data_IF_204303670688
#
_entry.id   IF_204303670688
#
_cell.length_a   1.000
_cell.length_b   1.000
_cell.length_c   1.000
_cell.angle_alpha   90.00
_cell.angle_beta   90.00
_cell.angle_gamma   90.00
#
_symmetry.space_group_name_H-M   'P 1'
#
loop_
_entity.id
_entity.type
_entity.pdbx_description
1 polymer ?
2 branched ?
3 non-polymer ?
4 non-polymer ?
5 non-polymer ?
6 non-polymer ?
7 non-polymer ?
8 water ?
#
# COMPACT_ATOMS: atom_id res chain seq x y z
N UNK A 1 5.38 26.36 11.55
CA UNK A 1 6.82 26.76 11.44
C UNK A 1 7.01 28.29 11.42
N UNK A 2 7.98 28.77 12.19
CA UNK A 2 8.17 30.22 12.36
C UNK A 2 8.64 31.02 11.11
N UNK A 3 9.21 30.33 10.10
CA UNK A 3 9.60 31.01 8.84
C UNK A 3 8.55 30.88 7.78
N UNK A 4 7.41 30.31 8.14
CA UNK A 4 6.35 30.09 7.19
C UNK A 4 5.91 31.42 6.59
N UNK A 5 5.80 31.43 5.28
CA UNK A 5 5.40 32.67 4.56
C UNK A 5 6.58 33.51 4.11
N UNK A 6 7.78 33.21 4.64
CA UNK A 6 9.02 33.77 4.10
C UNK A 6 9.51 33.03 2.87
N UNK A 7 10.12 33.77 1.96
CA UNK A 7 10.71 33.16 0.79
C UNK A 7 12.19 33.55 0.81
N UNK A 8 13.07 32.59 0.92
CA UNK A 8 14.49 32.78 0.79
C UNK A 8 14.99 32.49 -0.67
N UNK A 9 15.58 33.52 -1.27
CA UNK A 9 16.09 33.47 -2.62
C UNK A 9 17.59 33.31 -2.47
N UNK A 10 18.10 32.18 -2.97
CA UNK A 10 19.51 31.82 -2.85
C UNK A 10 20.18 31.91 -4.18
N UNK A 11 21.52 32.08 -4.17
CA UNK A 11 22.28 32.16 -5.43
C UNK A 11 23.41 31.13 -5.47
N UNK A 12 23.58 30.41 -4.40
CA UNK A 12 24.44 29.24 -4.40
C UNK A 12 23.89 28.12 -3.53
N UNK A 13 24.36 26.90 -3.79
CA UNK A 13 24.03 25.70 -3.02
C UNK A 13 24.26 25.99 -1.54
N UNK A 14 23.35 25.53 -0.74
CA UNK A 14 23.49 25.61 0.73
C UNK A 14 24.20 24.32 1.18
N UNK A 15 25.33 24.48 1.89
CA UNK A 15 26.11 23.34 2.34
C UNK A 15 25.76 23.08 3.79
N UNK A 16 25.29 21.88 4.12
CA UNK A 16 25.04 21.56 5.53
C UNK A 16 26.13 20.58 5.99
N UNK A 17 26.80 20.95 7.09
CA UNK A 17 28.01 20.25 7.46
C UNK A 17 27.72 19.03 8.27
N UNK A 18 28.70 18.14 8.28
CA UNK A 18 28.58 16.93 9.03
C UNK A 18 28.14 17.22 10.46
N UNK A 19 27.20 16.45 10.99
CA UNK A 19 26.66 16.64 12.35
C UNK A 19 25.67 17.76 12.56
N UNK A 20 25.44 18.61 11.55
CA UNK A 20 24.52 19.72 11.72
C UNK A 20 23.18 19.35 11.15
N UNK A 21 22.15 19.99 11.69
CA UNK A 21 20.80 19.99 11.15
C UNK A 21 20.40 21.34 10.64
N UNK A 22 20.20 21.49 9.30
CA UNK A 22 19.59 22.70 8.76
C UNK A 22 18.09 22.61 8.89
N UNK A 23 17.52 23.45 9.76
CA UNK A 23 16.06 23.52 10.02
C UNK A 23 15.48 24.81 9.42
N UNK A 24 14.82 24.70 8.24
CA UNK A 24 14.18 25.81 7.67
C UNK A 24 13.00 26.40 8.32
N UNK A 25 12.45 25.69 9.31
CA UNK A 25 11.26 26.09 10.02
C UNK A 25 10.21 26.67 9.09
N UNK A 26 9.98 25.95 7.99
CA UNK A 26 8.96 26.26 7.02
C UNK A 26 9.26 27.25 5.92
N UNK A 27 10.47 27.75 5.78
CA UNK A 27 10.84 28.68 4.77
C UNK A 27 10.63 28.03 3.40
N UNK A 28 10.30 28.83 2.43
CA UNK A 28 10.31 28.41 1.03
C UNK A 28 11.55 28.96 0.41
N UNK A 29 12.30 28.10 -0.32
CA UNK A 29 13.47 28.45 -1.01
C UNK A 29 13.24 28.56 -2.51
N UNK A 30 13.73 29.63 -3.10
CA UNK A 30 13.72 29.79 -4.56
C UNK A 30 15.14 30.08 -4.99
N UNK A 31 15.68 29.24 -5.86
CA UNK A 31 17.05 29.33 -6.27
C UNK A 31 17.16 30.17 -7.54
N UNK A 32 18.19 31.02 -7.56
CA UNK A 32 18.57 31.86 -8.68
C UNK A 32 19.91 31.51 -9.28
N UNK A 33 19.95 31.42 -10.60
CA UNK A 33 21.19 31.18 -11.27
C UNK A 33 21.79 29.81 -11.04
N UNK A 34 20.95 28.87 -10.57
CA UNK A 34 21.40 27.53 -10.22
C UNK A 34 20.75 26.44 -11.13
N UNK A 35 20.02 26.89 -12.15
CA UNK A 35 19.31 25.93 -13.02
C UNK A 35 17.85 26.35 -13.25
N UNK A 36 17.26 25.82 -14.31
CA UNK A 36 15.87 26.09 -14.65
C UNK A 36 14.88 24.97 -14.27
N UNK A 37 15.33 23.86 -13.66
CA UNK A 37 14.46 22.77 -13.32
C UNK A 37 14.07 21.87 -14.51
N UNK A 38 14.80 22.04 -15.62
CA UNK A 38 14.60 21.16 -16.80
C UNK A 38 15.34 19.84 -16.54
N UNK A 39 15.48 19.03 -17.54
CA UNK A 39 16.22 17.80 -17.40
C UNK A 39 17.73 17.92 -17.77
N UNK A 40 18.19 19.13 -17.97
CA UNK A 40 19.59 19.34 -18.06
C UNK A 40 20.27 18.71 -16.84
N UNK A 41 21.39 17.99 -17.09
CA UNK A 41 22.20 17.34 -16.04
C UNK A 41 23.22 18.27 -15.41
N UNK A 42 23.20 19.55 -15.82
CA UNK A 42 24.28 20.46 -15.40
C UNK A 42 23.75 21.52 -14.42
N UNK A 43 22.79 21.20 -13.57
CA UNK A 43 22.30 22.21 -12.68
C UNK A 43 22.88 22.01 -11.26
N UNK A 44 22.83 23.02 -10.43
CA UNK A 44 23.31 22.88 -9.07
C UNK A 44 22.22 22.32 -8.13
N UNK A 45 22.67 21.55 -7.15
CA UNK A 45 21.81 21.25 -6.01
C UNK A 45 21.49 22.50 -5.20
N UNK A 46 20.26 22.55 -4.73
CA UNK A 46 19.80 23.51 -3.73
C UNK A 46 20.55 23.25 -2.43
N UNK A 47 20.69 21.99 -2.02
CA UNK A 47 21.39 21.68 -0.76
C UNK A 47 22.36 20.55 -1.01
N UNK A 48 23.50 20.65 -0.38
CA UNK A 48 24.49 19.58 -0.29
C UNK A 48 24.55 19.22 1.17
N UNK A 49 24.18 17.97 1.46
CA UNK A 49 24.19 17.42 2.83
C UNK A 49 25.44 16.57 2.90
N UNK A 50 26.43 17.05 3.66
CA UNK A 50 27.58 16.21 3.91
C UNK A 50 27.23 14.96 4.74
N UNK A 51 28.19 14.04 4.82
CA UNK A 51 28.01 12.83 5.60
C UNK A 51 27.59 13.10 7.05
N UNK A 52 26.42 12.65 7.45
CA UNK A 52 25.88 12.93 8.80
C UNK A 52 25.21 14.26 8.97
N UNK A 53 24.99 14.99 7.88
CA UNK A 53 24.15 16.19 7.88
C UNK A 53 22.63 15.87 7.72
N UNK A 54 21.81 16.63 8.42
CA UNK A 54 20.36 16.55 8.28
C UNK A 54 19.72 17.84 7.76
N UNK A 55 18.51 17.69 7.20
CA UNK A 55 17.77 18.82 6.68
C UNK A 55 16.31 18.63 7.06
N UNK A 56 15.62 19.70 7.46
CA UNK A 56 14.23 19.56 7.80
C UNK A 56 13.49 20.83 7.52
N UNK A 57 12.18 20.66 7.32
CA UNK A 57 11.26 21.76 7.24
C UNK A 57 11.56 22.86 6.29
N UNK A 58 11.68 22.51 5.02
CA UNK A 58 11.97 23.43 3.93
C UNK A 58 10.95 23.11 2.79
N UNK A 59 10.44 24.13 2.16
CA UNK A 59 9.74 23.96 0.92
C UNK A 59 10.69 24.40 -0.18
N UNK A 60 10.89 23.61 -1.26
CA UNK A 60 11.70 23.93 -2.30
C UNK A 60 10.82 24.30 -3.49
N UNK A 61 10.77 25.60 -3.80
CA UNK A 61 9.94 26.12 -4.82
C UNK A 61 10.57 25.84 -6.17
N UNK A 62 9.80 25.96 -7.27
CA UNK A 62 10.45 26.04 -8.57
C UNK A 62 11.39 27.24 -8.68
N UNK A 63 12.52 27.10 -9.38
CA UNK A 63 13.06 25.91 -10.06
C UNK A 63 13.75 24.99 -9.07
N UNK A 64 13.47 23.67 -9.20
CA UNK A 64 14.00 22.61 -8.32
C UNK A 64 15.47 22.35 -8.57
N UNK A 65 16.03 22.83 -9.70
CA UNK A 65 17.39 22.64 -10.00
C UNK A 65 17.82 21.17 -9.83
N UNK A 66 18.95 20.88 -9.14
CA UNK A 66 19.30 19.48 -8.89
C UNK A 66 19.02 19.07 -7.45
N UNK A 67 18.01 19.67 -6.85
CA UNK A 67 17.50 19.14 -5.60
C UNK A 67 18.49 19.03 -4.49
N UNK A 68 18.43 17.89 -3.76
CA UNK A 68 19.27 17.69 -2.56
C UNK A 68 20.28 16.61 -2.85
N UNK A 69 21.55 16.96 -2.71
CA UNK A 69 22.64 15.93 -2.79
C UNK A 69 23.02 15.42 -1.46
N UNK A 70 22.95 14.09 -1.28
CA UNK A 70 23.17 13.45 0.05
C UNK A 70 24.42 12.61 -0.02
N UNK A 71 25.36 12.90 0.87
CA UNK A 71 26.62 12.13 0.94
C UNK A 71 26.61 10.95 1.96
N UNK A 72 25.48 10.65 2.58
CA UNK A 72 25.27 9.51 3.37
C UNK A 72 25.05 9.85 4.81
N UNK A 73 24.29 8.99 5.45
CA UNK A 73 23.86 9.08 6.86
C UNK A 73 23.19 10.42 7.04
N UNK A 74 22.10 10.59 6.29
CA UNK A 74 21.37 11.85 6.26
C UNK A 74 19.95 11.56 6.58
N UNK A 75 19.33 12.47 7.36
CA UNK A 75 17.88 12.45 7.59
C UNK A 75 17.29 13.71 6.96
N UNK A 76 16.31 13.54 6.04
CA UNK A 76 15.67 14.64 5.30
C UNK A 76 14.21 14.60 5.67
N UNK A 77 13.77 15.52 6.55
CA UNK A 77 12.48 15.35 7.19
C UNK A 77 11.58 16.58 6.80
N UNK A 78 10.36 16.32 6.39
CA UNK A 78 9.37 17.35 6.12
C UNK A 78 9.85 18.33 5.07
N UNK A 79 10.43 17.77 4.01
CA UNK A 79 10.79 18.54 2.89
C UNK A 79 9.78 18.42 1.78
N UNK A 80 9.34 19.56 1.24
CA UNK A 80 8.29 19.60 0.20
C UNK A 80 8.91 20.15 -1.01
N UNK A 81 8.93 19.32 -2.05
CA UNK A 81 9.39 19.75 -3.37
C UNK A 81 8.12 20.15 -4.17
N UNK A 82 7.85 21.43 -4.28
CA UNK A 82 6.70 21.95 -5.04
C UNK A 82 6.75 21.61 -6.49
N UNK A 83 7.96 21.51 -7.00
CA UNK A 83 8.17 21.29 -8.45
C UNK A 83 9.56 20.76 -8.58
N UNK A 84 9.65 19.46 -8.67
CA UNK A 84 10.93 18.75 -8.78
C UNK A 84 11.60 19.23 -10.01
N UNK A 85 12.89 19.45 -9.89
CA UNK A 85 13.69 19.82 -11.07
C UNK A 85 14.18 18.65 -11.88
N UNK A 86 15.51 18.54 -12.07
CA UNK A 86 16.08 17.40 -12.81
C UNK A 86 15.75 16.11 -12.02
N UNK A 87 15.98 16.19 -10.70
CA UNK A 87 15.56 15.16 -9.77
C UNK A 87 15.52 15.87 -8.40
N UNK A 88 14.86 15.22 -7.46
CA UNK A 88 14.57 15.79 -6.12
C UNK A 88 15.69 15.59 -5.16
N UNK A 89 16.24 14.37 -5.11
CA UNK A 89 17.30 14.07 -4.15
C UNK A 89 18.15 12.94 -4.74
N UNK A 90 19.46 13.09 -4.58
CA UNK A 90 20.40 12.10 -5.08
C UNK A 90 21.28 11.61 -3.96
N UNK A 91 21.47 10.30 -3.91
CA UNK A 91 22.45 9.69 -3.00
C UNK A 91 23.76 9.57 -3.77
N UNK A 92 24.72 10.36 -3.30
CA UNK A 92 25.99 10.54 -3.97
C UNK A 92 27.10 9.67 -3.40
N UNK A 93 26.96 9.26 -2.16
CA UNK A 93 27.99 8.46 -1.50
C UNK A 93 27.31 7.52 -0.52
N UNK A 94 28.03 6.49 -0.06
CA UNK A 94 27.46 5.38 0.69
C UNK A 94 27.07 5.62 2.14
N UNK A 95 25.89 5.17 2.47
CA UNK A 95 25.38 5.36 3.84
C UNK A 95 23.89 5.13 3.78
N UNK A 96 23.25 5.42 4.88
CA UNK A 96 21.85 5.39 5.11
C UNK A 96 21.27 6.77 4.85
N UNK A 97 20.20 6.83 4.03
CA UNK A 97 19.52 8.07 3.78
C UNK A 97 18.06 7.83 3.96
N UNK A 98 17.44 8.67 4.78
CA UNK A 98 16.03 8.59 5.10
C UNK A 98 15.31 9.90 4.74
N UNK A 99 14.23 9.78 3.98
CA UNK A 99 13.32 10.85 3.66
C UNK A 99 12.06 10.53 4.44
N UNK A 100 11.72 11.39 5.40
CA UNK A 100 10.63 11.17 6.33
C UNK A 100 9.67 12.34 6.24
N UNK A 101 8.41 12.12 5.87
CA UNK A 101 7.50 13.21 5.73
C UNK A 101 7.65 14.01 4.43
N UNK A 102 6.82 15.01 4.22
CA UNK A 102 6.98 15.80 3.01
C UNK A 102 6.37 15.16 1.76
N UNK A 103 6.71 15.78 0.65
CA UNK A 103 6.06 15.38 -0.56
C UNK A 103 6.85 15.91 -1.72
N UNK A 104 6.56 15.39 -2.90
CA UNK A 104 7.14 15.87 -4.15
C UNK A 104 6.13 15.86 -5.22
N UNK A 105 6.25 16.86 -6.11
CA UNK A 105 5.32 17.00 -7.22
C UNK A 105 6.04 17.35 -8.47
N UNK A 106 5.39 16.99 -9.55
CA UNK A 106 5.82 17.44 -10.90
C UNK A 106 7.29 17.09 -11.18
N UNK A 107 7.61 15.79 -11.14
CA UNK A 107 8.90 15.33 -11.55
C UNK A 107 8.80 14.81 -12.96
N UNK A 108 9.42 15.50 -13.86
CA UNK A 108 9.34 15.03 -15.25
C UNK A 108 9.96 13.66 -15.40
N UNK A 109 11.02 13.42 -14.65
CA UNK A 109 11.75 12.12 -14.69
C UNK A 109 11.84 11.59 -13.24
N UNK A 110 13.01 11.57 -12.59
CA UNK A 110 13.16 10.92 -11.34
C UNK A 110 12.81 11.87 -10.20
N UNK A 111 12.30 11.26 -9.15
CA UNK A 111 12.26 11.96 -7.81
C UNK A 111 13.65 11.64 -7.15
N UNK A 112 13.89 10.38 -6.79
CA UNK A 112 15.08 9.93 -6.06
C UNK A 112 16.01 9.15 -6.97
N UNK A 113 17.28 9.57 -6.96
CA UNK A 113 18.33 9.03 -7.85
C UNK A 113 19.42 8.47 -6.93
N UNK A 114 19.72 7.18 -7.09
CA UNK A 114 20.68 6.52 -6.18
C UNK A 114 21.95 6.16 -6.92
N UNK A 115 23.01 6.88 -6.64
CA UNK A 115 24.26 6.79 -7.38
C UNK A 115 25.40 6.06 -6.68
N UNK A 116 25.17 5.59 -5.43
CA UNK A 116 26.15 4.88 -4.65
C UNK A 116 25.39 3.80 -3.84
N UNK A 117 26.09 2.77 -3.40
CA UNK A 117 25.45 1.76 -2.52
C UNK A 117 24.92 2.43 -1.31
N UNK A 118 23.69 2.09 -0.96
CA UNK A 118 23.05 2.77 0.17
C UNK A 118 21.85 2.01 0.62
N UNK A 119 21.38 2.32 1.84
CA UNK A 119 20.10 1.96 2.32
C UNK A 119 19.26 3.26 2.24
N UNK A 120 18.16 3.16 1.48
CA UNK A 120 17.37 4.34 1.20
C UNK A 120 15.95 4.12 1.60
N UNK A 121 15.51 4.75 2.71
CA UNK A 121 14.17 4.67 3.13
C UNK A 121 13.32 5.96 2.88
N UNK A 122 12.10 5.76 2.38
CA UNK A 122 11.09 6.80 2.09
C UNK A 122 9.93 6.49 2.96
N UNK A 123 9.60 7.38 3.93
CA UNK A 123 8.61 7.11 4.97
C UNK A 123 7.57 8.27 5.08
N UNK A 124 6.28 7.95 5.13
CA UNK A 124 5.28 8.97 5.27
C UNK A 124 5.36 10.07 4.23
N UNK A 125 5.33 9.67 2.96
CA UNK A 125 5.65 10.53 1.90
C UNK A 125 4.63 10.39 0.81
N UNK A 126 4.30 11.55 0.18
CA UNK A 126 3.38 11.57 -0.96
C UNK A 126 4.08 12.14 -2.19
N UNK A 127 3.81 11.59 -3.36
CA UNK A 127 4.22 12.18 -4.57
C UNK A 127 3.19 12.10 -5.70
N UNK A 128 3.12 13.16 -6.48
CA UNK A 128 2.07 13.30 -7.51
C UNK A 128 2.75 13.79 -8.78
N UNK A 129 2.42 13.17 -9.91
CA UNK A 129 2.91 13.58 -11.25
C UNK A 129 4.41 13.45 -11.33
N UNK A 130 4.85 12.21 -11.38
CA UNK A 130 6.22 11.83 -11.37
C UNK A 130 6.51 10.80 -12.47
N UNK A 131 7.73 10.79 -12.95
CA UNK A 131 8.13 9.73 -13.81
C UNK A 131 8.46 8.42 -13.09
N UNK A 132 9.42 8.49 -12.15
CA UNK A 132 9.85 7.35 -11.31
C UNK A 132 10.03 7.90 -9.90
N UNK A 133 9.64 7.15 -8.93
CA UNK A 133 9.93 7.55 -7.54
C UNK A 133 11.42 7.30 -7.29
N UNK A 134 11.92 6.10 -7.58
CA UNK A 134 13.30 5.74 -7.22
C UNK A 134 13.99 5.09 -8.41
N UNK A 135 15.17 5.59 -8.70
CA UNK A 135 16.02 4.95 -9.72
C UNK A 135 17.41 4.74 -9.20
N UNK A 136 17.88 3.47 -9.29
CA UNK A 136 19.29 3.24 -9.09
C UNK A 136 19.96 3.64 -10.41
N UNK A 137 21.08 4.33 -10.29
CA UNK A 137 21.78 4.84 -11.49
C UNK A 137 21.83 3.76 -12.58
N UNK A 138 21.45 4.15 -13.79
CA UNK A 138 21.38 3.14 -14.83
C UNK A 138 22.65 2.36 -15.03
N UNK A 139 22.42 1.07 -15.25
CA UNK A 139 23.44 0.07 -15.61
C UNK A 139 24.43 -0.15 -14.59
N UNK A 140 24.19 0.26 -13.34
CA UNK A 140 25.07 -0.09 -12.26
C UNK A 140 24.57 -1.33 -11.56
N UNK A 141 25.46 -2.08 -10.92
CA UNK A 141 25.20 -3.37 -10.33
C UNK A 141 25.65 -3.42 -8.86
N UNK A 142 26.03 -2.27 -8.28
CA UNK A 142 26.22 -2.20 -6.84
C UNK A 142 24.85 -2.42 -6.17
N UNK A 143 24.84 -2.62 -4.85
CA UNK A 143 23.61 -2.95 -4.13
C UNK A 143 23.00 -1.74 -3.45
N UNK A 144 21.72 -1.51 -3.77
CA UNK A 144 20.90 -0.63 -2.91
C UNK A 144 19.81 -1.47 -2.34
N UNK A 145 19.36 -1.04 -1.13
CA UNK A 145 18.15 -1.55 -0.55
C UNK A 145 17.23 -0.38 -0.29
N UNK A 146 16.06 -0.44 -0.88
CA UNK A 146 15.09 0.66 -0.77
C UNK A 146 13.91 0.18 0.05
N UNK A 147 13.48 1.04 0.99
CA UNK A 147 12.30 0.86 1.72
C UNK A 147 11.30 1.96 1.42
N UNK A 148 10.05 1.57 1.11
CA UNK A 148 8.90 2.51 0.90
C UNK A 148 7.89 2.14 1.94
N UNK A 149 7.78 3.00 2.96
CA UNK A 149 6.92 2.76 4.11
C UNK A 149 5.89 3.89 4.27
N UNK A 150 4.61 3.58 4.13
CA UNK A 150 3.57 4.59 4.18
C UNK A 150 3.75 5.67 3.18
N UNK A 151 3.79 5.22 1.92
CA UNK A 151 4.04 6.08 0.78
C UNK A 151 2.86 5.99 -0.19
N UNK A 152 2.34 7.17 -0.58
CA UNK A 152 1.22 7.29 -1.46
C UNK A 152 1.65 8.04 -2.74
N UNK A 153 1.35 7.42 -3.87
CA UNK A 153 1.84 7.91 -5.19
C UNK A 153 0.61 8.04 -6.13
N UNK A 154 0.56 9.15 -6.85
CA UNK A 154 -0.47 9.38 -7.87
C UNK A 154 0.17 9.81 -9.12
N UNK A 155 -0.26 9.17 -10.21
CA UNK A 155 0.21 9.54 -11.56
C UNK A 155 1.72 9.36 -11.77
N UNK A 156 2.07 8.11 -11.98
CA UNK A 156 3.44 7.58 -12.07
C UNK A 156 3.56 7.17 -13.54
N UNK A 157 4.32 7.95 -14.25
CA UNK A 157 4.34 7.80 -15.73
C UNK A 157 5.18 6.68 -16.20
N UNK A 158 6.24 6.33 -15.47
CA UNK A 158 7.16 5.24 -15.81
C UNK A 158 7.03 4.10 -14.87
N UNK A 159 7.50 4.24 -13.62
CA UNK A 159 7.32 3.15 -12.70
C UNK A 159 7.60 3.70 -11.35
N UNK A 160 7.19 2.93 -10.38
CA UNK A 160 7.58 3.32 -9.01
C UNK A 160 9.10 3.33 -8.83
N UNK A 161 9.73 2.21 -9.10
CA UNK A 161 11.21 2.07 -8.87
C UNK A 161 11.80 1.22 -9.96
N UNK A 162 13.04 1.58 -10.30
CA UNK A 162 13.80 0.87 -11.36
C UNK A 162 15.24 0.74 -10.87
N UNK A 163 15.75 -0.47 -11.10
CA UNK A 163 17.14 -0.82 -10.97
C UNK A 163 17.57 -1.83 -12.01
N UNK A 164 18.83 -1.68 -12.40
CA UNK A 164 19.46 -2.68 -13.32
C UNK A 164 20.40 -3.57 -12.54
N UNK A 165 20.23 -3.66 -11.18
CA UNK A 165 21.15 -4.44 -10.41
C UNK A 165 20.44 -5.69 -9.77
N UNK A 166 20.88 -6.92 -10.06
CA UNK A 166 20.24 -8.10 -9.50
C UNK A 166 20.27 -8.23 -7.98
N UNK A 167 21.26 -7.59 -7.42
CA UNK A 167 21.45 -7.77 -6.00
C UNK A 167 20.75 -6.72 -5.24
N UNK A 168 20.19 -5.74 -5.89
CA UNK A 168 19.44 -4.68 -5.24
C UNK A 168 18.08 -5.23 -4.77
N UNK A 169 17.50 -4.59 -3.75
CA UNK A 169 16.19 -4.99 -3.23
C UNK A 169 15.30 -3.76 -2.95
N UNK A 170 14.00 -4.01 -3.06
CA UNK A 170 12.99 -3.08 -2.63
C UNK A 170 12.01 -3.79 -1.77
N UNK A 171 11.77 -3.16 -0.61
CA UNK A 171 10.82 -3.59 0.38
C UNK A 171 9.79 -2.52 0.59
N UNK A 172 8.52 -2.94 0.58
CA UNK A 172 7.48 -1.93 0.82
C UNK A 172 6.47 -2.39 1.86
N UNK A 173 5.85 -1.38 2.53
CA UNK A 173 4.92 -1.56 3.66
C UNK A 173 3.92 -0.40 3.61
N UNK A 174 2.66 -0.67 3.31
CA UNK A 174 1.61 0.41 3.22
C UNK A 174 1.93 1.35 2.07
N UNK A 175 2.08 0.76 0.85
CA UNK A 175 2.33 1.47 -0.36
C UNK A 175 0.99 1.58 -1.16
N UNK A 176 0.55 2.77 -1.41
CA UNK A 176 -0.67 3.07 -2.20
C UNK A 176 -0.32 3.80 -3.45
N UNK A 177 -0.72 3.20 -4.55
CA UNK A 177 -0.32 3.70 -5.90
C UNK A 177 -1.54 3.81 -6.80
N UNK A 178 -1.75 5.00 -7.35
CA UNK A 178 -2.86 5.24 -8.27
C UNK A 178 -2.29 5.74 -9.58
N UNK A 179 -2.79 5.16 -10.61
CA UNK A 179 -2.48 5.63 -11.99
C UNK A 179 -0.98 5.49 -12.35
N UNK A 180 -0.55 4.25 -12.41
CA UNK A 180 0.80 3.89 -12.66
C UNK A 180 0.85 2.78 -13.69
N UNK A 181 1.70 3.01 -14.67
CA UNK A 181 2.03 2.05 -15.71
C UNK A 181 2.41 0.64 -15.18
N UNK A 182 3.42 0.59 -14.32
CA UNK A 182 4.15 -0.60 -14.02
C UNK A 182 4.73 -0.28 -12.65
N UNK A 183 4.61 -1.15 -11.67
CA UNK A 183 5.11 -0.77 -10.38
C UNK A 183 6.65 -0.85 -10.39
N UNK A 184 7.27 -1.99 -10.67
CA UNK A 184 8.72 -2.16 -10.44
C UNK A 184 9.46 -2.73 -11.62
N UNK A 185 10.56 -2.09 -11.97
CA UNK A 185 11.40 -2.56 -13.15
C UNK A 185 12.75 -2.94 -12.60
N UNK A 186 12.85 -4.18 -12.19
CA UNK A 186 14.09 -4.78 -11.71
C UNK A 186 14.38 -6.03 -12.50
N UNK A 187 15.64 -6.49 -12.49
CA UNK A 187 15.93 -7.75 -13.26
C UNK A 187 14.93 -8.87 -12.97
N UNK A 188 14.56 -9.10 -11.69
CA UNK A 188 13.62 -10.08 -11.33
C UNK A 188 12.63 -9.54 -10.28
N UNK A 189 11.39 -9.95 -10.45
CA UNK A 189 10.28 -9.42 -9.58
C UNK A 189 10.55 -9.94 -8.16
N UNK A 190 11.33 -11.01 -7.99
CA UNK A 190 11.61 -11.59 -6.64
C UNK A 190 12.52 -10.66 -5.82
N UNK A 191 13.10 -9.65 -6.45
CA UNK A 191 13.85 -8.57 -5.73
C UNK A 191 12.97 -7.63 -4.94
N UNK A 192 11.67 -7.73 -5.15
CA UNK A 192 10.65 -6.89 -4.57
C UNK A 192 9.86 -7.65 -3.51
N UNK A 193 9.83 -7.10 -2.27
CA UNK A 193 9.20 -7.79 -1.17
C UNK A 193 8.33 -6.84 -0.35
N UNK A 194 7.29 -7.37 0.28
CA UNK A 194 6.54 -6.66 1.25
C UNK A 194 7.04 -6.96 2.65
N UNK A 195 6.63 -6.09 3.61
CA UNK A 195 6.88 -6.32 5.01
C UNK A 195 5.87 -5.58 5.78
N UNK B 1 -2.11 -29.10 -3.22
CA UNK B 1 -3.02 -30.08 -2.50
C UNK B 1 -3.39 -31.36 -3.27
N UNK B 2 -3.66 -32.44 -2.55
CA UNK B 2 -3.94 -33.72 -3.19
C UNK B 2 -5.27 -33.75 -4.00
N UNK B 3 -6.24 -32.88 -3.70
CA UNK B 3 -7.49 -32.79 -4.52
C UNK B 3 -7.38 -31.86 -5.70
N UNK B 4 -6.21 -31.28 -5.94
CA UNK B 4 -6.07 -30.30 -6.96
C UNK B 4 -6.36 -30.97 -8.30
N UNK B 5 -7.02 -30.25 -9.20
CA UNK B 5 -7.51 -30.84 -10.44
C UNK B 5 -8.90 -31.46 -10.32
N UNK B 6 -9.40 -31.72 -9.10
CA UNK B 6 -10.77 -32.23 -8.94
C UNK B 6 -11.79 -31.13 -8.74
N UNK B 7 -13.04 -31.41 -9.10
CA UNK B 7 -14.14 -30.44 -8.97
C UNK B 7 -15.26 -31.13 -8.24
N UNK B 8 -15.85 -30.47 -7.24
CA UNK B 8 -17.03 -30.93 -6.60
C UNK B 8 -18.17 -30.02 -7.04
N UNK B 9 -19.14 -30.58 -7.77
CA UNK B 9 -20.37 -29.90 -8.13
C UNK B 9 -21.44 -30.14 -7.04
N UNK B 10 -22.05 -29.06 -6.52
CA UNK B 10 -23.06 -29.14 -5.54
C UNK B 10 -24.30 -28.47 -5.98
N UNK B 11 -25.42 -28.85 -5.34
CA UNK B 11 -26.73 -28.25 -5.64
C UNK B 11 -27.40 -27.72 -4.39
N UNK B 12 -26.68 -27.75 -3.30
CA UNK B 12 -27.10 -27.03 -2.10
C UNK B 12 -25.91 -26.64 -1.24
N UNK B 13 -26.18 -25.72 -0.30
CA UNK B 13 -25.17 -25.25 0.62
C UNK B 13 -24.45 -26.37 1.35
N UNK B 14 -23.12 -26.34 1.33
CA UNK B 14 -22.32 -27.22 2.18
C UNK B 14 -22.31 -26.68 3.60
N UNK B 15 -22.83 -27.49 4.51
CA UNK B 15 -22.81 -27.11 5.87
C UNK B 15 -21.58 -27.77 6.52
N UNK B 16 -20.75 -26.95 7.15
CA UNK B 16 -19.65 -27.44 7.98
C UNK B 16 -20.08 -27.29 9.44
N UNK B 17 -20.17 -28.43 10.11
CA UNK B 17 -20.79 -28.45 11.41
C UNK B 17 -19.83 -27.98 12.45
N UNK B 18 -20.43 -27.47 13.49
CA UNK B 18 -19.67 -26.99 14.63
C UNK B 18 -18.55 -27.96 14.97
N UNK B 19 -17.33 -27.44 15.09
CA UNK B 19 -16.18 -28.22 15.51
C UNK B 19 -15.43 -28.91 14.41
N UNK B 20 -15.91 -28.82 13.16
CA UNK B 20 -15.31 -29.55 12.06
C UNK B 20 -14.53 -28.58 11.21
N UNK B 21 -13.52 -29.13 10.51
CA UNK B 21 -12.71 -28.43 9.55
C UNK B 21 -12.95 -29.13 8.23
N UNK B 22 -13.51 -28.42 7.29
CA UNK B 22 -13.61 -28.92 5.95
C UNK B 22 -12.30 -28.58 5.25
N UNK B 23 -11.53 -29.59 4.84
CA UNK B 23 -10.31 -29.34 4.08
C UNK B 23 -10.47 -29.89 2.69
N UNK B 24 -10.58 -29.00 1.73
CA UNK B 24 -10.72 -29.33 0.34
C UNK B 24 -9.49 -29.87 -0.30
N UNK B 25 -8.31 -29.72 0.33
CA UNK B 25 -7.07 -30.10 -0.29
C UNK B 25 -6.97 -29.61 -1.75
N UNK B 26 -7.52 -28.41 -2.03
CA UNK B 26 -7.32 -27.82 -3.35
C UNK B 26 -8.42 -28.14 -4.33
N UNK B 27 -9.49 -28.75 -3.86
CA UNK B 27 -10.67 -29.02 -4.67
C UNK B 27 -11.28 -27.66 -5.08
N UNK B 28 -11.82 -27.64 -6.29
CA UNK B 28 -12.71 -26.57 -6.73
C UNK B 28 -14.18 -26.91 -6.53
N UNK B 29 -14.95 -25.99 -5.94
CA UNK B 29 -16.40 -26.11 -5.81
C UNK B 29 -17.12 -25.33 -6.91
N UNK B 30 -18.06 -25.99 -7.59
CA UNK B 30 -18.98 -25.29 -8.51
C UNK B 30 -20.44 -25.54 -8.09
N UNK B 31 -21.13 -24.46 -7.70
CA UNK B 31 -22.53 -24.47 -7.26
C UNK B 31 -23.48 -24.33 -8.49
N UNK B 32 -24.50 -25.21 -8.53
CA UNK B 32 -25.57 -25.21 -9.56
C UNK B 32 -26.91 -25.03 -8.86
N UNK B 33 -27.71 -24.10 -9.36
CA UNK B 33 -29.04 -23.82 -8.86
C UNK B 33 -29.06 -23.17 -7.52
N UNK B 34 -27.98 -22.46 -7.22
CA UNK B 34 -27.81 -21.78 -5.97
C UNK B 34 -27.59 -20.24 -6.10
N UNK B 35 -27.73 -19.76 -7.32
CA UNK B 35 -27.46 -18.40 -7.69
C UNK B 35 -26.62 -18.23 -8.92
N UNK B 36 -26.60 -17.00 -9.39
CA UNK B 36 -25.91 -16.63 -10.58
C UNK B 36 -24.67 -15.73 -10.35
N UNK B 37 -24.41 -15.43 -9.05
CA UNK B 37 -23.29 -14.50 -8.73
C UNK B 37 -23.58 -13.02 -9.01
N UNK B 38 -24.85 -12.70 -9.24
CA UNK B 38 -25.28 -11.31 -9.48
C UNK B 38 -25.34 -10.64 -8.07
N UNK B 39 -25.86 -9.39 -8.03
CA UNK B 39 -26.12 -8.66 -6.82
C UNK B 39 -27.47 -8.95 -6.14
N UNK B 40 -28.24 -9.91 -6.68
CA UNK B 40 -29.46 -10.40 -5.93
C UNK B 40 -29.08 -10.82 -4.56
N UNK B 41 -29.91 -10.43 -3.63
CA UNK B 41 -29.70 -10.73 -2.20
C UNK B 41 -30.32 -12.02 -1.76
N UNK B 42 -30.85 -12.82 -2.68
CA UNK B 42 -31.62 -14.02 -2.38
C UNK B 42 -30.91 -15.32 -2.88
N UNK B 43 -29.56 -15.27 -2.93
CA UNK B 43 -28.80 -16.44 -3.35
C UNK B 43 -28.36 -17.24 -2.18
N UNK B 44 -28.06 -18.52 -2.39
CA UNK B 44 -27.62 -19.32 -1.24
C UNK B 44 -26.10 -19.22 -1.06
N UNK B 45 -25.68 -19.40 0.17
CA UNK B 45 -24.23 -19.53 0.40
C UNK B 45 -23.69 -20.85 -0.19
N UNK B 46 -22.46 -20.81 -0.69
CA UNK B 46 -21.71 -22.02 -1.06
C UNK B 46 -21.44 -22.86 0.20
N UNK B 47 -21.03 -22.22 1.31
CA UNK B 47 -20.74 -22.89 2.57
C UNK B 47 -21.41 -22.11 3.63
N UNK B 48 -21.93 -22.84 4.62
CA UNK B 48 -22.27 -22.32 5.94
C UNK B 48 -21.33 -22.90 6.96
N UNK B 49 -20.63 -22.05 7.70
CA UNK B 49 -19.74 -22.54 8.73
C UNK B 49 -20.43 -22.25 10.04
N UNK B 50 -20.88 -23.29 10.74
CA UNK B 50 -21.45 -23.10 12.09
C UNK B 50 -20.42 -22.57 13.01
N UNK B 51 -20.87 -22.11 14.15
CA UNK B 51 -19.93 -21.70 15.16
C UNK B 51 -18.85 -22.72 15.40
N UNK B 52 -17.62 -22.26 15.34
CA UNK B 52 -16.51 -23.15 15.53
C UNK B 52 -16.10 -24.03 14.40
N UNK B 53 -16.71 -23.84 13.22
CA UNK B 53 -16.28 -24.58 12.06
C UNK B 53 -15.18 -23.85 11.26
N UNK B 54 -14.30 -24.61 10.60
CA UNK B 54 -13.30 -24.03 9.73
C UNK B 54 -13.38 -24.60 8.34
N UNK B 55 -12.77 -23.87 7.40
CA UNK B 55 -12.70 -24.22 6.04
C UNK B 55 -11.30 -23.91 5.52
N UNK B 56 -10.71 -24.85 4.75
CA UNK B 56 -9.42 -24.58 4.18
C UNK B 56 -9.30 -25.23 2.85
N UNK B 57 -8.42 -24.67 2.04
CA UNK B 57 -7.94 -25.22 0.79
C UNK B 57 -9.04 -25.57 -0.20
N UNK B 58 -9.92 -24.59 -0.44
CA UNK B 58 -10.94 -24.74 -1.47
C UNK B 58 -10.83 -23.57 -2.45
N UNK B 59 -11.07 -23.83 -3.73
CA UNK B 59 -11.28 -22.82 -4.73
C UNK B 59 -12.80 -22.75 -4.98
N UNK B 60 -13.35 -21.55 -4.93
CA UNK B 60 -14.76 -21.33 -5.22
C UNK B 60 -14.83 -20.81 -6.61
N UNK B 61 -15.36 -21.68 -7.47
CA UNK B 61 -15.48 -21.27 -8.85
C UNK B 61 -16.71 -20.38 -9.04
N UNK B 62 -16.79 -19.67 -10.15
CA UNK B 62 -18.08 -19.06 -10.60
C UNK B 62 -19.19 -20.12 -10.74
N UNK B 63 -20.43 -19.83 -10.26
CA UNK B 63 -20.93 -18.59 -9.72
C UNK B 63 -20.72 -18.60 -8.25
N UNK B 64 -20.27 -17.45 -7.75
CA UNK B 64 -19.99 -17.34 -6.36
C UNK B 64 -21.13 -17.28 -5.44
N UNK B 65 -22.34 -17.06 -5.99
CA UNK B 65 -23.56 -17.09 -5.15
C UNK B 65 -23.44 -16.15 -3.99
N UNK B 66 -23.84 -16.58 -2.82
CA UNK B 66 -23.64 -15.81 -1.62
C UNK B 66 -22.48 -16.29 -0.79
N UNK B 67 -21.48 -16.84 -1.45
CA UNK B 67 -20.21 -17.10 -0.78
C UNK B 67 -20.27 -17.92 0.49
N UNK B 68 -19.52 -17.52 1.49
CA UNK B 68 -19.33 -18.23 2.71
C UNK B 68 -20.03 -17.49 3.85
N UNK B 69 -20.96 -18.15 4.50
CA UNK B 69 -21.59 -17.61 5.72
C UNK B 69 -20.99 -18.13 7.03
N UNK B 70 -20.45 -17.25 7.87
CA UNK B 70 -19.72 -17.63 9.05
C UNK B 70 -20.55 -17.28 10.23
N UNK B 71 -20.78 -18.25 11.12
CA UNK B 71 -21.57 -18.01 12.32
C UNK B 71 -20.77 -17.70 13.58
N UNK B 72 -19.47 -17.50 13.42
CA UNK B 72 -18.57 -17.04 14.44
C UNK B 72 -17.56 -18.14 14.76
N UNK B 73 -16.37 -17.70 15.16
CA UNK B 73 -15.25 -18.52 15.63
C UNK B 73 -14.83 -19.50 14.53
N UNK B 74 -14.50 -18.91 13.39
CA UNK B 74 -14.20 -19.68 12.18
C UNK B 74 -12.87 -19.23 11.64
N UNK B 75 -12.11 -20.17 11.12
CA UNK B 75 -10.91 -19.86 10.34
C UNK B 75 -11.15 -20.37 8.93
N UNK B 76 -10.93 -19.47 7.99
CA UNK B 76 -11.08 -19.72 6.54
C UNK B 76 -9.72 -19.48 5.97
N UNK B 77 -9.01 -20.55 5.55
CA UNK B 77 -7.60 -20.47 5.21
C UNK B 77 -7.40 -20.94 3.78
N UNK B 78 -6.61 -20.20 3.00
CA UNK B 78 -6.26 -20.52 1.67
C UNK B 78 -7.48 -20.81 0.80
N UNK B 79 -8.52 -19.99 0.98
CA UNK B 79 -9.73 -19.99 0.09
C UNK B 79 -9.50 -19.02 -1.03
N UNK B 80 -9.76 -19.48 -2.24
CA UNK B 80 -9.63 -18.66 -3.43
C UNK B 80 -11.05 -18.54 -4.04
N UNK B 81 -11.48 -17.28 -4.16
CA UNK B 81 -12.75 -16.96 -4.82
C UNK B 81 -12.32 -16.55 -6.20
N UNK B 82 -12.56 -17.42 -7.20
CA UNK B 82 -12.21 -17.02 -8.55
C UNK B 82 -13.08 -15.96 -9.12
N UNK B 83 -14.32 -15.88 -8.61
CA UNK B 83 -15.29 -14.91 -9.07
C UNK B 83 -16.34 -14.67 -8.00
N UNK B 84 -16.17 -13.57 -7.24
CA UNK B 84 -17.01 -13.33 -6.04
C UNK B 84 -18.43 -13.12 -6.54
N UNK B 85 -19.35 -13.69 -5.80
CA UNK B 85 -20.80 -13.51 -6.13
C UNK B 85 -21.32 -12.18 -5.55
N UNK B 86 -22.39 -12.29 -4.81
CA UNK B 86 -23.01 -11.10 -4.29
C UNK B 86 -22.02 -10.50 -3.26
N UNK B 87 -21.44 -11.38 -2.44
CA UNK B 87 -20.29 -11.08 -1.63
C UNK B 87 -19.51 -12.36 -1.45
N UNK B 88 -18.31 -12.24 -0.87
CA UNK B 88 -17.45 -13.39 -0.69
C UNK B 88 -17.74 -14.16 0.52
N UNK B 89 -17.84 -13.42 1.61
CA UNK B 89 -18.04 -13.98 2.95
C UNK B 89 -18.74 -12.98 3.83
N UNK B 90 -19.64 -13.50 4.69
CA UNK B 90 -20.51 -12.73 5.58
C UNK B 90 -20.35 -13.27 6.99
N UNK B 91 -20.14 -12.40 7.97
CA UNK B 91 -20.20 -12.78 9.34
C UNK B 91 -21.65 -12.55 9.76
N UNK B 92 -22.31 -13.64 10.06
CA UNK B 92 -23.79 -13.66 10.29
C UNK B 92 -24.09 -13.70 11.78
N UNK B 93 -23.15 -14.10 12.61
CA UNK B 93 -23.42 -14.18 14.05
C UNK B 93 -22.10 -13.83 14.74
N UNK B 94 -22.16 -13.67 16.06
CA UNK B 94 -21.06 -13.14 16.82
C UNK B 94 -19.88 -14.09 16.89
N UNK B 95 -18.68 -13.51 16.97
CA UNK B 95 -17.48 -14.29 17.19
C UNK B 95 -16.27 -13.72 16.47
N UNK B 96 -15.17 -14.48 16.48
CA UNK B 96 -13.97 -14.10 15.75
C UNK B 96 -13.93 -14.89 14.42
N UNK B 97 -13.60 -14.19 13.33
CA UNK B 97 -13.55 -14.80 12.01
C UNK B 97 -12.26 -14.35 11.40
N UNK B 98 -11.42 -15.31 10.97
CA UNK B 98 -10.14 -14.99 10.37
C UNK B 98 -10.12 -15.58 8.98
N UNK B 99 -9.81 -14.76 8.00
CA UNK B 99 -9.56 -15.18 6.62
C UNK B 99 -8.00 -15.07 6.49
N UNK B 100 -7.32 -16.20 6.23
CA UNK B 100 -5.86 -16.32 6.27
C UNK B 100 -5.41 -16.93 4.94
N UNK B 101 -4.61 -16.25 4.20
CA UNK B 101 -4.29 -16.72 2.87
C UNK B 101 -5.42 -16.62 1.90
N UNK B 102 -5.10 -17.05 0.67
CA UNK B 102 -6.05 -17.02 -0.46
C UNK B 102 -6.22 -15.67 -1.13
N UNK B 103 -7.31 -15.55 -1.87
CA UNK B 103 -7.51 -14.39 -2.64
C UNK B 103 -8.97 -14.30 -3.15
N UNK B 104 -9.31 -13.17 -3.69
CA UNK B 104 -10.65 -12.93 -4.27
C UNK B 104 -10.51 -12.04 -5.45
N UNK B 105 -11.28 -12.31 -6.51
CA UNK B 105 -11.38 -11.37 -7.58
C UNK B 105 -12.83 -11.17 -8.10
N UNK B 106 -13.04 -10.06 -8.78
CA UNK B 106 -14.27 -9.74 -9.49
C UNK B 106 -15.48 -9.67 -8.52
N UNK B 107 -15.34 -8.83 -7.50
CA UNK B 107 -16.43 -8.52 -6.65
C UNK B 107 -17.10 -7.22 -7.05
N UNK B 108 -18.31 -7.30 -7.57
CA UNK B 108 -19.01 -6.12 -8.03
C UNK B 108 -19.30 -5.12 -6.89
N UNK B 109 -19.51 -5.67 -5.71
CA UNK B 109 -19.80 -4.86 -4.62
C UNK B 109 -18.89 -5.26 -3.42
N UNK B 110 -19.39 -5.87 -2.36
CA UNK B 110 -18.55 -6.26 -1.28
C UNK B 110 -17.80 -7.55 -1.51
N UNK B 111 -16.59 -7.60 -0.90
CA UNK B 111 -15.94 -8.87 -0.62
C UNK B 111 -16.48 -9.44 0.71
N UNK B 112 -16.21 -8.73 1.81
CA UNK B 112 -16.58 -9.19 3.15
C UNK B 112 -17.63 -8.23 3.75
N UNK B 113 -18.71 -8.87 4.18
CA UNK B 113 -19.95 -8.24 4.73
C UNK B 113 -20.10 -8.63 6.20
N UNK B 114 -20.10 -7.66 7.12
CA UNK B 114 -20.12 -7.91 8.55
C UNK B 114 -21.50 -7.51 9.15
N UNK B 115 -22.27 -8.55 9.53
CA UNK B 115 -23.67 -8.30 9.91
C UNK B 115 -23.90 -8.52 11.38
N UNK B 116 -22.86 -8.83 12.14
CA UNK B 116 -23.01 -9.06 13.63
C UNK B 116 -21.73 -8.57 14.24
N UNK B 117 -21.78 -8.22 15.52
CA UNK B 117 -20.56 -7.84 16.22
C UNK B 117 -19.54 -8.95 16.19
N UNK B 118 -18.29 -8.59 15.92
CA UNK B 118 -17.28 -9.56 15.64
C UNK B 118 -15.89 -8.95 15.60
N UNK B 119 -14.84 -9.81 15.72
CA UNK B 119 -13.47 -9.44 15.37
C UNK B 119 -13.25 -10.17 14.07
N UNK B 120 -12.93 -9.38 13.05
CA UNK B 120 -12.76 -9.92 11.71
C UNK B 120 -11.34 -9.60 11.20
N UNK B 121 -10.58 -10.68 10.91
CA UNK B 121 -9.15 -10.52 10.51
C UNK B 121 -9.00 -11.03 9.11
N UNK B 122 -8.26 -10.28 8.33
CA UNK B 122 -7.94 -10.70 6.93
C UNK B 122 -6.42 -10.58 6.95
N UNK B 123 -5.75 -11.71 6.69
CA UNK B 123 -4.31 -11.86 6.84
C UNK B 123 -3.77 -12.52 5.54
N UNK B 124 -2.71 -11.98 5.03
CA UNK B 124 -2.02 -12.57 3.87
C UNK B 124 -2.94 -12.83 2.68
N UNK B 125 -3.61 -11.78 2.24
CA UNK B 125 -4.73 -11.92 1.30
C UNK B 125 -4.53 -10.92 0.20
N UNK B 126 -4.91 -11.31 -1.01
CA UNK B 126 -4.89 -10.44 -2.14
C UNK B 126 -6.32 -10.37 -2.76
N UNK B 127 -6.75 -9.19 -3.14
CA UNK B 127 -8.05 -9.05 -3.89
C UNK B 127 -7.89 -8.11 -5.02
N UNK B 128 -8.49 -8.43 -6.17
CA UNK B 128 -8.38 -7.63 -7.35
C UNK B 128 -9.79 -7.39 -8.02
N UNK B 129 -10.11 -6.16 -8.40
CA UNK B 129 -11.38 -5.74 -9.02
C UNK B 129 -12.55 -5.94 -8.08
N UNK B 130 -12.61 -5.06 -7.08
CA UNK B 130 -13.59 -5.11 -6.01
C UNK B 130 -14.25 -3.78 -5.72
N UNK B 131 -15.47 -3.81 -5.13
CA UNK B 131 -16.12 -2.56 -4.78
C UNK B 131 -15.58 -2.10 -3.45
N UNK B 132 -15.73 -2.95 -2.48
CA UNK B 132 -15.26 -2.67 -1.06
C UNK B 132 -14.71 -3.97 -0.56
N UNK B 133 -13.58 -3.91 0.15
CA UNK B 133 -13.12 -5.10 0.85
C UNK B 133 -13.92 -5.53 2.04
N UNK B 134 -14.27 -4.58 2.92
CA UNK B 134 -14.99 -4.86 4.15
C UNK B 134 -16.09 -3.79 4.36
N UNK B 135 -17.32 -4.27 4.62
CA UNK B 135 -18.40 -3.41 5.01
C UNK B 135 -19.15 -3.89 6.19
N UNK B 136 -19.16 -3.08 7.26
CA UNK B 136 -20.10 -3.34 8.32
C UNK B 136 -21.52 -3.01 7.77
N UNK B 137 -22.48 -3.91 8.05
CA UNK B 137 -23.86 -3.75 7.57
C UNK B 137 -24.35 -2.29 7.64
N UNK B 138 -24.84 -1.78 6.52
CA UNK B 138 -25.29 -0.36 6.41
C UNK B 138 -26.12 0.12 7.62
N UNK B 139 -25.78 1.30 8.15
CA UNK B 139 -26.53 1.97 9.25
C UNK B 139 -26.49 1.26 10.57
N UNK B 140 -25.72 0.18 10.70
CA UNK B 140 -25.64 -0.50 11.96
C UNK B 140 -24.55 0.18 12.76
N UNK B 141 -24.79 0.21 14.05
CA UNK B 141 -23.96 0.90 15.01
C UNK B 141 -23.34 0.02 16.12
N UNK B 142 -23.49 -1.31 16.02
CA UNK B 142 -22.79 -2.24 16.87
C UNK B 142 -21.27 -2.18 16.58
N UNK B 143 -20.48 -2.80 17.44
CA UNK B 143 -19.04 -2.74 17.30
C UNK B 143 -18.44 -3.92 16.59
N UNK B 144 -17.69 -3.63 15.51
CA UNK B 144 -16.75 -4.61 15.00
C UNK B 144 -15.34 -4.12 15.06
N UNK B 145 -14.39 -5.05 15.18
CA UNK B 145 -12.98 -4.73 15.16
C UNK B 145 -12.42 -5.48 13.94
N UNK B 146 -11.86 -4.73 13.00
CA UNK B 146 -11.31 -5.29 11.73
C UNK B 146 -9.79 -5.21 11.82
N UNK B 147 -9.10 -6.29 11.50
CA UNK B 147 -7.65 -6.28 11.30
C UNK B 147 -7.35 -6.64 9.86
N UNK B 148 -6.55 -5.82 9.26
CA UNK B 148 -6.11 -6.07 7.87
C UNK B 148 -4.58 -6.17 8.00
N UNK B 149 -4.05 -7.34 7.78
CA UNK B 149 -2.60 -7.63 7.93
C UNK B 149 -2.06 -8.32 6.68
N UNK B 150 -1.06 -7.68 6.04
CA UNK B 150 -0.43 -8.24 4.81
C UNK B 150 -1.55 -8.49 3.76
N UNK B 151 -2.20 -7.39 3.41
CA UNK B 151 -3.31 -7.40 2.46
C UNK B 151 -2.97 -6.48 1.30
N UNK B 152 -3.12 -6.99 0.07
CA UNK B 152 -2.80 -6.23 -1.12
C UNK B 152 -4.03 -6.21 -2.03
N UNK B 153 -4.43 -5.02 -2.40
CA UNK B 153 -5.71 -4.77 -3.15
C UNK B 153 -5.40 -4.02 -4.39
N UNK B 154 -6.01 -4.45 -5.49
CA UNK B 154 -5.85 -3.87 -6.79
C UNK B 154 -7.24 -3.52 -7.35
N UNK B 155 -7.43 -2.26 -7.75
CA UNK B 155 -8.67 -1.76 -8.39
C UNK B 155 -9.88 -1.88 -7.47
N UNK B 156 -9.92 -0.95 -6.53
CA UNK B 156 -10.96 -0.83 -5.53
C UNK B 156 -11.87 0.34 -5.91
N UNK B 157 -13.09 0.01 -6.34
CA UNK B 157 -14.02 1.00 -6.88
C UNK B 157 -14.64 1.94 -5.90
N UNK B 158 -14.93 1.50 -4.69
CA UNK B 158 -15.52 2.35 -3.74
C UNK B 158 -14.59 2.75 -2.61
N UNK B 159 -14.20 1.77 -1.76
CA UNK B 159 -13.26 2.02 -0.70
C UNK B 159 -12.79 0.70 -0.15
N UNK B 160 -11.73 0.73 0.65
CA UNK B 160 -11.30 -0.48 1.29
C UNK B 160 -12.28 -0.94 2.33
N UNK B 161 -12.56 -0.07 3.29
CA UNK B 161 -13.47 -0.46 4.41
C UNK B 161 -14.43 0.65 4.77
N UNK B 162 -15.64 0.26 5.15
CA UNK B 162 -16.71 1.21 5.44
C UNK B 162 -17.54 0.69 6.60
N UNK B 163 -17.80 1.60 7.54
CA UNK B 163 -18.67 1.31 8.69
C UNK B 163 -19.46 2.59 8.98
N UNK B 164 -20.69 2.42 9.42
CA UNK B 164 -21.47 3.58 9.95
C UNK B 164 -21.47 3.61 11.44
N UNK B 165 -20.71 2.71 12.03
CA UNK B 165 -20.66 2.69 13.51
C UNK B 165 -19.63 3.63 14.03
N UNK B 166 -19.96 4.44 15.08
CA UNK B 166 -18.88 5.26 15.63
C UNK B 166 -17.97 4.51 16.63
N UNK B 167 -18.24 3.25 16.96
CA UNK B 167 -17.40 2.50 17.94
C UNK B 167 -16.55 1.42 17.26
N UNK B 168 -16.77 1.17 15.98
CA UNK B 168 -16.00 0.08 15.38
C UNK B 168 -14.61 0.56 15.16
N UNK B 169 -13.70 -0.38 14.98
CA UNK B 169 -12.29 -0.08 14.82
C UNK B 169 -11.72 -0.83 13.63
N UNK B 170 -10.69 -0.23 13.06
CA UNK B 170 -9.93 -0.88 11.93
C UNK B 170 -8.48 -0.68 12.27
N UNK B 171 -7.77 -1.80 12.36
CA UNK B 171 -6.33 -1.87 12.59
C UNK B 171 -5.63 -2.43 11.38
N UNK B 172 -4.63 -1.77 10.84
CA UNK B 172 -4.01 -2.33 9.60
C UNK B 172 -2.49 -2.33 9.76
N UNK B 173 -1.89 -3.30 9.09
CA UNK B 173 -0.43 -3.52 9.10
C UNK B 173 -0.11 -4.16 7.81
N UNK B 174 0.62 -3.41 7.01
CA UNK B 174 1.02 -3.82 5.65
C UNK B 174 -0.24 -4.05 4.74
N UNK B 175 -0.91 -2.94 4.51
CA UNK B 175 -2.06 -2.80 3.55
C UNK B 175 -1.60 -1.97 2.41
N UNK B 176 -1.58 -2.57 1.17
CA UNK B 176 -1.05 -1.98 -0.07
C UNK B 176 -2.23 -1.94 -1.03
N UNK B 177 -2.53 -0.74 -1.53
CA UNK B 177 -3.76 -0.55 -2.32
C UNK B 177 -3.43 0.19 -3.59
N UNK B 178 -3.73 -0.40 -4.72
CA UNK B 178 -3.46 0.18 -5.98
C UNK B 178 -4.84 0.52 -6.62
N UNK B 179 -4.89 1.71 -7.19
CA UNK B 179 -6.11 2.21 -7.87
C UNK B 179 -7.31 2.21 -7.05
N UNK B 180 -7.23 3.03 -6.03
CA UNK B 180 -8.30 3.32 -5.09
C UNK B 180 -8.39 4.85 -4.72
N UNK B 181 -9.58 5.43 -4.73
CA UNK B 181 -9.70 6.86 -4.45
C UNK B 181 -10.06 7.14 -2.98
N UNK B 182 -10.36 6.09 -2.21
CA UNK B 182 -10.74 6.31 -0.79
C UNK B 182 -10.41 5.09 -0.01
N UNK B 183 -9.61 5.24 1.05
CA UNK B 183 -9.30 4.12 1.88
C UNK B 183 -10.46 3.70 2.80
N UNK B 184 -10.77 4.54 3.80
CA UNK B 184 -11.63 4.16 4.87
C UNK B 184 -12.75 5.17 4.98
N UNK B 185 -13.96 4.69 5.16
CA UNK B 185 -15.21 5.52 5.32
C UNK B 185 -15.80 5.09 6.65
N UNK B 186 -15.28 5.72 7.70
CA UNK B 186 -15.75 5.51 9.05
C UNK B 186 -16.13 6.92 9.60
N UNK B 187 -16.95 6.93 10.67
CA UNK B 187 -17.28 8.26 11.14
C UNK B 187 -16.13 9.15 11.61
N UNK B 188 -15.08 8.57 12.22
CA UNK B 188 -13.93 9.34 12.55
C UNK B 188 -12.62 8.61 12.22
N UNK B 189 -11.60 9.37 11.84
CA UNK B 189 -10.36 8.72 11.50
C UNK B 189 -9.65 8.19 12.77
N UNK B 190 -10.05 8.65 13.96
CA UNK B 190 -9.67 8.09 15.25
C UNK B 190 -9.97 6.60 15.39
N UNK B 191 -10.87 6.06 14.54
CA UNK B 191 -11.22 4.71 14.60
C UNK B 191 -10.29 3.78 13.82
N UNK B 192 -9.34 4.41 13.13
CA UNK B 192 -8.39 3.70 12.24
C UNK B 192 -7.03 3.78 12.89
N UNK B 193 -6.37 2.64 12.93
CA UNK B 193 -5.08 2.52 13.59
C UNK B 193 -4.13 1.69 12.77
N UNK B 194 -2.86 2.06 12.83
CA UNK B 194 -1.76 1.19 12.45
C UNK B 194 -1.21 0.37 13.54
N UNK B 195 -0.65 -0.80 13.22
CA UNK B 195 0.18 -1.56 14.17
C UNK B 195 1.29 -2.28 13.51
#
# INVERSE_FOLDING_TARGET
>A
GTNTGGVLVITDTIIVKSGQTYDGKGIKIIAQGMGDGSQSENQKPIFKLEKGANLKNVIIGAPGCDGIHCYGDNVVENVVWEDVGEDALTVKSEGVVEVIGGSAKEAADKVFQLNAPCTFKVKNFTATNIGKLVRQNGNTTFKVVIYLEDVTLNNVKSCVAKSDSPVSELWYHNLNVNNCKTLFEFPSQSQIHQY
>B
GTNTGGVLVITDTIIVKSGQTYDGKGIKIIAQGMGDGSQSENQKPIFKLEKGANLKNVIIGAPGCDGIHCYGDNVVENVVWEDVGEDALTVKSEGVVEVIGGSAKEAADKVFQLNAPCTFKVKNFTATNIGKLVRQNGNTTFKVVIYLEDVTLNNVKSCVAKSDSPVSELWYHNLNVNNCKTLFEFPSQSQIHQY
#
